data_IF_618761333312
#
_entry.id   IF_618761333312
#
_cell.length_a   1.000
_cell.length_b   1.000
_cell.length_c   1.000
_cell.angle_alpha   90.00
_cell.angle_beta   90.00
_cell.angle_gamma   90.00
#
_symmetry.space_group_name_H-M   'P 1'
#
loop_
_entity.id
_entity.type
_entity.pdbx_description
1 polymer ?
#
# COMPACT_ATOMS: atom_id res chain seq x y z
N UNK A 1 -10.94 29.24 -5.69
CA UNK A 1 -11.77 28.40 -5.51
C UNK A 1 -11.15 26.93 -5.66
N UNK A 2 -10.07 26.25 -4.87
CA UNK A 2 -8.85 25.24 -5.21
C UNK A 2 -9.41 23.80 -4.51
N UNK A 3 -10.72 24.05 -3.60
CA UNK A 3 -10.98 23.06 -2.48
C UNK A 3 -12.29 22.55 -3.70
N UNK A 4 -12.66 22.59 -4.20
CA UNK A 4 -14.10 22.11 -4.87
C UNK A 4 -13.95 21.73 -6.61
N UNK A 5 -13.03 21.16 -6.34
CA UNK A 5 -12.86 20.19 -8.17
C UNK A 5 -13.12 18.78 -7.44
N UNK A 6 -13.65 17.80 -8.22
CA UNK A 6 -14.24 16.27 -8.31
C UNK A 6 -12.47 15.96 -8.31
N UNK A 7 -11.38 16.42 -9.09
CA UNK A 7 -10.43 16.14 -9.27
C UNK A 7 -9.94 15.72 -7.88
N UNK A 8 -9.62 16.09 -6.90
CA UNK A 8 -8.98 15.81 -5.60
C UNK A 8 -9.72 15.05 -4.82
N UNK A 9 -11.14 14.71 -4.72
CA UNK A 9 -11.47 13.43 -4.25
C UNK A 9 -11.09 12.02 -4.75
N UNK A 10 -10.77 12.15 -6.33
CA UNK A 10 -10.86 11.11 -7.13
C UNK A 10 -9.09 10.47 -6.92
N UNK A 11 -7.98 11.75 -6.72
CA UNK A 11 -6.55 11.35 -6.12
C UNK A 11 -6.44 10.52 -5.26
N UNK A 12 -7.64 11.20 -4.10
CA UNK A 12 -7.35 10.99 -2.57
C UNK A 12 -8.22 9.21 -2.71
N UNK A 13 -8.68 8.93 -3.58
CA UNK A 13 -9.48 7.81 -3.49
C UNK A 13 -8.14 6.61 -4.22
N UNK A 14 -7.73 7.50 -4.85
CA UNK A 14 -6.44 6.37 -5.41
C UNK A 14 -5.13 6.25 -4.85
N UNK A 15 -4.90 6.89 -3.98
CA UNK A 15 -3.62 7.39 -2.95
C UNK A 15 -4.32 6.26 -1.63
N UNK A 16 -5.48 6.06 -1.45
CA UNK A 16 -5.81 5.12 -0.23
C UNK A 16 -5.96 3.84 -0.54
N UNK A 17 -6.64 3.57 -2.02
CA UNK A 17 -6.21 2.13 -2.40
C UNK A 17 -4.71 1.92 -2.50
N UNK A 18 -4.25 2.68 -3.02
CA UNK A 18 -2.71 2.22 -3.35
C UNK A 18 -2.13 1.86 -2.02
N UNK A 19 -2.37 2.67 -0.86
CA UNK A 19 -1.96 2.55 0.62
C UNK A 19 -2.64 1.21 1.41
N UNK A 20 -3.53 1.47 0.95
CA UNK A 20 -4.39 -0.04 1.88
C UNK A 20 -4.28 -1.14 0.98
N UNK A 21 -3.49 -1.32 -0.13
CA UNK A 21 -3.25 -2.71 -0.95
C UNK A 21 -1.43 -3.02 -0.46
N UNK A 22 -0.98 -1.83 0.06
CA UNK A 22 0.53 -2.61 1.20
C UNK A 22 0.12 -2.60 1.96
N UNK A 23 -0.66 -1.74 2.57
CA UNK A 23 -0.85 -2.57 4.21
C UNK A 23 -0.92 -4.18 4.54
N UNK A 24 -2.36 -4.07 3.65
CA UNK A 24 -2.30 -5.58 3.42
C UNK A 24 -1.52 -6.60 3.14
N UNK A 25 -0.41 -6.43 1.97
CA UNK A 25 0.68 -6.89 1.78
C UNK A 25 1.73 -7.42 3.22
N UNK A 26 1.93 -5.87 3.84
CA UNK A 26 3.13 -6.01 4.73
C UNK A 26 1.94 -7.07 5.79
N UNK A 27 0.56 -7.11 6.05
CA UNK A 27 0.10 -7.93 7.17
C UNK A 27 0.47 -9.04 7.00
N UNK A 28 -0.02 -9.57 5.42
CA UNK A 28 0.41 -10.88 4.70
C UNK A 28 1.42 -11.34 4.80
N UNK A 29 2.63 -10.64 4.38
CA UNK A 29 4.21 -10.69 4.72
C UNK A 29 4.57 -11.31 6.05
N UNK A 30 4.03 -10.38 6.93
CA UNK A 30 4.47 -11.17 8.46
C UNK A 30 3.63 -12.34 9.02
N UNK A 31 2.46 -12.52 8.27
CA UNK A 31 2.06 -13.75 8.36
C UNK A 31 3.07 -15.45 7.80
N UNK A 32 3.17 -14.95 6.87
CA UNK A 32 3.76 -15.53 5.95
C UNK A 32 5.46 -15.61 6.60
N UNK A 33 6.12 -14.87 7.34
CA UNK A 33 7.48 -14.96 8.04
C UNK A 33 7.26 -15.41 9.30
N UNK A 34 6.31 -15.57 9.92
CA UNK A 34 5.67 -16.27 11.20
C UNK A 34 5.31 -17.55 10.98
N UNK A 35 4.57 -18.11 10.22
CA UNK A 35 4.69 -19.54 9.45
C UNK A 35 6.05 -19.87 9.00
N UNK A 36 6.91 -19.67 8.40
CA UNK A 36 8.22 -20.01 8.22
C UNK A 36 9.28 -19.93 9.31
N UNK A 37 9.01 -19.37 9.87
CA UNK A 37 9.79 -19.54 11.42
C UNK A 37 9.10 -20.29 12.32
N UNK A 38 7.68 -20.62 12.38
CA UNK A 38 7.25 -22.00 13.10
C UNK A 38 7.94 -22.99 12.41
N UNK A 39 7.74 -23.66 11.41
CA UNK A 39 8.40 -24.16 10.46
C UNK A 39 9.71 -24.65 10.71
N UNK A 40 10.61 -23.57 10.29
CA UNK A 40 12.34 -23.58 10.75
C UNK A 40 12.47 -24.47 12.62
N UNK A 41 11.37 -23.59 13.58
CA UNK A 41 11.69 -24.07 14.68
C UNK A 41 10.94 -25.71 15.26
N UNK A 42 10.81 -26.46 13.90
CA UNK A 42 10.20 -27.34 14.62
C UNK A 42 8.88 -27.40 14.82
N UNK A 43 8.07 -26.74 15.04
CA UNK A 43 6.85 -25.90 15.51
C UNK A 43 5.86 -26.40 14.00
N UNK A 44 4.61 -27.09 14.37
CA UNK A 44 3.77 -27.38 13.22
C UNK A 44 2.94 -26.01 12.96
N UNK A 45 3.01 -25.12 11.58
CA UNK A 45 2.95 -23.92 11.40
C UNK A 45 1.34 -24.01 11.12
N UNK A 46 0.39 -25.04 11.80
CA UNK A 46 -1.23 -25.36 11.42
C UNK A 46 -1.23 -25.40 12.80
N UNK A 47 -0.67 -24.35 13.95
CA UNK A 47 -1.26 -24.61 15.20
C UNK A 47 -1.39 -23.40 15.83
N UNK A 48 -2.44 -23.44 16.73
CA UNK A 48 -2.72 -21.95 17.30
C UNK A 48 -3.68 -21.30 16.64
N UNK A 49 -2.92 -19.63 17.08
CA UNK A 49 -3.07 -18.41 16.21
C UNK A 49 -2.98 -18.44 14.37
N UNK A 50 -1.60 -19.16 13.93
CA UNK A 50 -1.57 -19.71 12.90
C UNK A 50 -2.65 -20.28 11.42
N UNK A 51 -3.48 -21.03 12.85
CA UNK A 51 -4.21 -22.39 12.17
C UNK A 51 -5.33 -21.49 11.40
N UNK A 52 -5.83 -20.32 11.48
CA UNK A 52 -6.63 -19.41 11.15
C UNK A 52 -6.03 -19.34 9.64
N UNK A 53 -4.75 -19.09 9.25
CA UNK A 53 -4.45 -18.29 7.87
C UNK A 53 -4.41 -19.62 7.19
N UNK A 54 -4.59 -19.38 5.82
CA UNK A 54 -4.61 -20.39 4.99
C UNK A 54 -2.91 -21.03 4.61
N UNK A 55 -2.52 -21.78 3.85
CA UNK A 55 -1.47 -22.29 3.35
C UNK A 55 -0.31 -21.34 3.06
N UNK A 56 1.02 -21.43 3.60
CA UNK A 56 1.86 -20.33 2.94
C UNK A 56 2.04 -20.06 1.51
N UNK A 57 1.69 -21.11 0.58
CA UNK A 57 1.30 -20.79 -0.90
C UNK A 57 0.33 -19.57 -1.02
N UNK A 58 -0.38 -20.29 -0.02
CA UNK A 58 -1.75 -19.39 -0.73
C UNK A 58 -1.57 -17.86 0.04
N UNK A 59 -0.96 -17.44 1.36
CA UNK A 59 -0.56 -16.33 1.48
C UNK A 59 0.44 -15.59 0.76
N UNK A 60 1.62 -16.30 -0.27
CA UNK A 60 2.53 -15.81 -1.28
C UNK A 60 1.57 -16.02 -2.44
N UNK A 61 0.51 -16.60 -2.69
CA UNK A 61 -0.36 -16.10 -4.44
C UNK A 61 -1.02 -14.45 -3.91
N UNK A 62 -1.20 -14.52 -2.26
CA UNK A 62 -2.27 -13.02 -2.33
C UNK A 62 -1.33 -11.95 -2.15
N UNK A 63 0.16 -12.33 -1.80
CA UNK A 63 1.00 -11.14 -1.35
C UNK A 63 1.27 -10.84 -2.99
N UNK A 64 1.44 -11.43 -3.93
CA UNK A 64 2.12 -10.84 -5.07
C UNK A 64 0.80 -10.42 -6.11
N UNK A 65 -0.64 -11.06 -5.91
CA UNK A 65 -1.38 -10.30 -6.44
C UNK A 65 -1.79 -8.84 -5.80
N UNK A 66 -1.97 -8.58 -4.82
CA UNK A 66 -2.02 -7.59 -3.72
C UNK A 66 -1.06 -6.69 -4.79
N UNK A 67 0.40 -6.77 -4.25
CA UNK A 67 1.49 -6.03 -5.04
C UNK A 67 1.61 -5.74 -6.24
N UNK A 68 1.15 -6.26 -6.61
CA UNK A 68 0.89 -6.56 -8.46
C UNK A 68 0.14 -5.34 -9.06
N UNK A 69 -1.45 -5.58 -8.40
CA UNK A 69 -2.73 -4.68 -8.27
C UNK A 69 -1.67 -2.96 -7.70
N UNK A 70 -1.52 -3.32 -6.37
CA UNK A 70 -1.49 -1.84 -5.65
C UNK A 70 -0.08 -1.33 -6.07
N UNK A 71 0.82 -1.05 -6.58
CA UNK A 71 2.30 -0.89 -7.49
C UNK A 71 1.17 0.23 -8.35
N UNK A 72 0.68 -0.47 -9.62
CA UNK A 72 0.51 0.34 -10.95
C UNK A 72 -0.65 1.40 -10.09
N UNK A 73 -2.03 1.53 -9.34
CA UNK A 73 -2.46 2.14 -8.22
C UNK A 73 -1.55 3.10 -7.39
N UNK A 74 -0.81 2.83 -7.12
CA UNK A 74 0.16 3.87 -6.49
C UNK A 74 1.01 4.41 -7.48
N UNK A 75 1.46 4.22 -8.44
CA UNK A 75 2.09 4.77 -9.76
C UNK A 75 1.08 6.11 -10.21
N UNK A 76 0.00 5.22 -10.43
CA UNK A 76 -1.18 6.95 -10.88
C UNK A 76 -1.37 7.72 -10.12
N UNK A 77 -1.73 7.30 -8.70
CA UNK A 77 -1.88 8.05 -7.48
C UNK A 77 -0.38 9.01 -7.71
N UNK A 78 1.00 8.86 -7.90
CA UNK A 78 1.77 9.56 -7.66
C UNK A 78 1.86 10.95 -8.75
N UNK A 79 1.51 10.62 -10.23
CA UNK A 79 1.73 11.38 -11.59
C UNK A 79 0.06 11.99 -11.33
N UNK A 80 -0.60 11.65 -10.46
CA UNK A 80 -2.05 12.55 -10.55
C UNK A 80 -2.42 13.41 -9.38
N UNK A 81 -1.12 13.43 -8.30
CA UNK A 81 -0.99 14.34 -7.14
C UNK A 81 -0.09 15.09 -7.59
N UNK A 82 0.83 14.99 -8.83
CA UNK A 82 2.11 15.64 -9.40
C UNK A 82 1.35 16.81 -10.25
N UNK A 83 0.33 16.08 -10.72
CA UNK A 83 -0.50 16.83 -11.90
C UNK A 83 -1.27 18.24 -10.78
N UNK A 84 -2.00 17.35 -9.80
CA UNK A 84 -2.87 18.60 -8.94
C UNK A 84 -1.73 19.03 -8.20
N UNK A 85 -0.69 18.85 -7.69
CA UNK A 85 0.20 20.32 -6.81
C UNK A 85 0.48 21.50 -8.05
N UNK A 86 0.76 20.97 -9.19
CA UNK A 86 0.93 21.91 -10.79
C UNK A 86 -0.40 22.78 -10.36
N UNK A 87 -1.76 21.98 -10.67
CA UNK A 87 -2.57 23.11 -10.65
C UNK A 87 -3.19 23.83 -9.52
N UNK A 88 -2.66 23.88 -8.23
CA UNK A 88 -3.26 24.20 -7.15
C UNK A 88 -2.31 25.47 -6.48
N UNK A 89 -1.31 25.14 -6.83
CA UNK A 89 0.32 26.15 -6.64
C UNK A 89 0.92 26.89 -7.82
N UNK A 90 0.48 26.74 -8.90
CA UNK A 90 0.94 27.21 -9.93
C UNK A 90 2.55 26.71 -10.69
N UNK A 91 2.95 26.15 -9.45
CA UNK A 91 4.41 25.88 -9.55
C UNK A 91 4.46 23.95 -9.31
N UNK A 92 5.21 23.13 -9.68
CA UNK A 92 5.43 21.75 -9.77
C UNK A 92 6.28 21.34 -8.63
N UNK A 93 6.76 22.30 -7.72
CA UNK A 93 7.77 22.15 -6.43
C UNK A 93 8.20 23.28 -6.29
N UNK A 94 7.47 24.13 -4.86
CA UNK A 94 8.10 25.29 -4.45
C UNK A 94 9.40 25.18 -3.54
N UNK A 95 9.86 24.27 -2.90
CA UNK A 95 10.77 24.22 -2.13
C UNK A 95 10.79 25.11 -0.65
N UNK A 96 9.24 24.71 0.01
CA UNK A 96 8.78 25.70 1.10
C UNK A 96 9.22 24.91 2.13
N UNK A 97 9.14 25.10 3.22
CA UNK A 97 9.79 24.71 4.51
C UNK A 97 8.84 23.45 4.80
N UNK A 98 7.37 23.25 4.65
CA UNK A 98 6.20 22.60 4.91
C UNK A 98 6.86 21.55 4.03
N UNK A 99 7.11 21.28 2.66
CA UNK A 99 7.56 20.29 1.94
C UNK A 99 8.47 19.98 2.16
N UNK A 100 9.40 19.95 2.60
CA UNK A 100 10.83 19.30 3.15
C UNK A 100 10.69 18.49 3.83
N UNK A 101 9.97 18.78 5.26
CA UNK A 101 10.01 18.19 6.44
C UNK A 101 8.72 17.54 6.91
N UNK A 102 7.65 17.41 5.87
CA UNK A 102 6.66 16.25 6.02
C UNK A 102 6.90 14.60 5.01
#
# INVERSE_FOLDING_TARGET
PALQSNWMHGHVITCFLGYAAFAVACGTSIVYLLKERADKKGGDPNKGLLATFPDTRSLDEVNYKVIAVGFPFLTIGIITGAYWANYAWGTYWSWDPKEMWS
#
